data_IF_783801930069
#
_entry.id   IF_783801930069
#
_cell.length_a   1.000
_cell.length_b   1.000
_cell.length_c   1.000
_cell.angle_alpha   90.00
_cell.angle_beta   90.00
_cell.angle_gamma   90.00
#
_symmetry.space_group_name_H-M   'P 1'
#
loop_
_entity.id
_entity.type
_entity.pdbx_description
1 polymer ?
#
# COMPACT_ATOMS: atom_id res chain seq x y z
N UNK A 1 -7.97 -27.71 -1.68
CA UNK A 1 -6.69 -27.21 -2.15
C UNK A 1 -6.41 -26.08 -0.84
N UNK A 2 -5.42 -26.35 -0.56
CA UNK A 2 -4.73 -24.96 0.99
C UNK A 2 -4.63 -24.51 -0.18
N UNK A 3 -4.48 -22.90 -0.88
CA UNK A 3 -4.23 -21.71 -0.74
C UNK A 3 -3.16 -21.23 -0.08
N UNK A 4 -1.58 -21.73 -0.49
CA UNK A 4 -0.43 -20.87 0.26
C UNK A 4 -0.81 -19.69 0.07
N UNK A 5 -1.18 -18.90 1.21
CA UNK A 5 -1.36 -17.81 1.51
C UNK A 5 -0.40 -16.79 0.54
N UNK A 6 -0.19 -15.95 -0.12
CA UNK A 6 1.13 -15.21 -0.96
C UNK A 6 0.95 -14.23 -0.51
N UNK A 7 1.06 -14.10 0.72
CA UNK A 7 2.11 -12.68 1.20
C UNK A 7 2.61 -12.28 -0.01
N UNK A 8 2.75 -10.68 -0.33
CA UNK A 8 3.54 -10.58 -0.73
C UNK A 8 5.01 -10.19 0.05
N UNK A 9 6.23 -10.10 -0.77
CA UNK A 9 7.20 -9.89 0.23
C UNK A 9 7.90 -8.37 -0.11
N UNK A 10 7.89 -7.83 1.07
CA UNK A 10 7.74 -6.59 0.69
C UNK A 10 9.50 -5.75 0.22
N UNK A 11 10.31 -6.38 1.03
CA UNK A 11 11.89 -6.12 -0.13
C UNK A 11 12.02 -6.64 -1.77
N UNK A 12 11.46 -8.19 -2.36
CA UNK A 12 11.21 -8.21 -3.63
C UNK A 12 10.42 -6.93 -4.24
N UNK A 13 9.38 -6.73 -3.85
CA UNK A 13 8.48 -5.85 -3.97
C UNK A 13 9.57 -4.70 -4.39
N UNK A 14 9.83 -4.24 -3.76
CA UNK A 14 10.44 -2.64 -3.05
C UNK A 14 11.59 -2.99 -4.40
N UNK A 15 12.11 -3.86 -4.46
CA UNK A 15 13.59 -3.67 -5.41
C UNK A 15 13.36 -3.84 -6.94
N UNK A 16 12.16 -4.81 -6.89
CA UNK A 16 11.35 -4.84 -8.61
C UNK A 16 10.98 -3.42 -8.54
N UNK A 17 10.31 -2.21 -8.23
CA UNK A 17 10.00 -1.00 -8.14
C UNK A 17 11.12 -0.07 -8.39
N UNK A 18 11.83 -0.56 -7.62
CA UNK A 18 13.31 0.55 -7.28
C UNK A 18 13.74 0.91 -8.53
N UNK A 19 14.19 -1.28 -9.38
CA UNK A 19 15.04 -1.08 -10.88
C UNK A 19 14.54 -0.68 -11.42
N UNK A 20 13.11 -0.11 -11.73
CA UNK A 20 12.41 0.54 -12.82
C UNK A 20 12.24 2.19 -12.75
N UNK A 21 12.00 2.46 -11.42
CA UNK A 21 11.63 3.62 -11.02
C UNK A 21 13.23 4.37 -11.13
N UNK A 22 14.48 4.03 -11.01
CA UNK A 22 15.49 4.72 -10.82
C UNK A 22 15.98 4.73 -11.85
N UNK A 23 15.51 4.01 -13.13
CA UNK A 23 15.52 4.13 -14.76
C UNK A 23 14.98 5.41 -15.10
N UNK A 24 14.17 6.17 -14.34
CA UNK A 24 13.63 7.57 -14.88
C UNK A 24 14.17 8.28 -14.28
N UNK A 25 14.91 8.51 -12.86
CA UNK A 25 15.91 9.45 -12.70
C UNK A 25 16.38 10.77 -13.77
N UNK A 26 16.35 12.02 -13.58
CA UNK A 26 16.99 13.04 -14.43
C UNK A 26 16.06 13.17 -15.18
N UNK A 27 14.77 12.58 -15.65
CA UNK A 27 13.64 13.01 -16.57
C UNK A 27 12.62 13.81 -16.17
N UNK A 28 12.00 14.68 -16.85
CA UNK A 28 10.84 15.17 -16.56
C UNK A 28 9.91 14.75 -17.34
N UNK A 29 8.70 14.23 -16.13
CA UNK A 29 7.77 13.51 -17.10
C UNK A 29 6.32 14.05 -16.61
N UNK A 30 5.52 14.45 -17.19
CA UNK A 30 4.04 14.86 -17.73
C UNK A 30 3.24 13.68 -16.39
N UNK A 31 2.61 14.01 -15.33
CA UNK A 31 1.71 13.52 -14.61
C UNK A 31 0.86 12.06 -15.82
N UNK A 32 0.39 12.20 -16.98
CA UNK A 32 -0.38 11.59 -17.98
C UNK A 32 0.42 10.75 -18.11
N UNK A 33 2.20 10.88 -18.57
CA UNK A 33 3.01 9.79 -18.96
C UNK A 33 3.72 9.13 -17.77
N UNK A 34 3.64 9.45 -16.72
CA UNK A 34 4.35 8.54 -15.77
C UNK A 34 2.97 7.45 -15.42
N UNK A 35 1.81 7.91 -14.95
CA UNK A 35 0.12 6.86 -15.14
C UNK A 35 0.38 6.08 -16.35
N UNK A 36 1.42 6.27 -17.37
CA UNK A 36 1.33 5.07 -18.36
C UNK A 36 2.36 4.21 -18.44
N UNK A 37 3.57 4.50 -17.59
CA UNK A 37 5.24 4.27 -17.52
C UNK A 37 4.59 3.23 -16.14
N UNK A 38 3.83 3.80 -15.33
CA UNK A 38 3.29 3.01 -13.77
C UNK A 38 2.35 1.69 -14.41
N UNK A 39 1.68 1.69 -15.31
CA UNK A 39 0.72 1.20 -16.07
C UNK A 39 1.03 0.06 -16.31
N UNK A 40 2.28 0.24 -17.35
CA UNK A 40 3.15 -0.71 -18.16
C UNK A 40 4.02 -1.30 -17.48
N UNK A 41 4.70 -1.00 -16.10
CA UNK A 41 5.75 -1.71 -15.80
C UNK A 41 4.98 -2.24 -14.62
N UNK A 42 3.87 -2.08 -13.87
CA UNK A 42 3.13 -2.88 -12.62
C UNK A 42 2.08 -3.64 -13.28
N UNK A 43 1.92 -3.66 -14.66
CA UNK A 43 1.18 -4.88 -15.70
C UNK A 43 1.80 -5.81 -15.41
N UNK A 44 3.72 -6.08 -15.54
CA UNK A 44 4.39 -6.83 -15.85
C UNK A 44 4.00 -8.15 -14.92
N UNK A 45 3.64 -7.43 -13.43
CA UNK A 45 3.45 -8.36 -12.41
C UNK A 45 2.33 -8.50 -11.93
N UNK A 46 1.51 -7.38 -11.72
CA UNK A 46 0.38 -7.49 -11.21
C UNK A 46 -1.19 -7.13 -12.18
N UNK A 47 -2.33 -7.61 -11.91
CA UNK A 47 -3.42 -7.10 -12.79
C UNK A 47 -3.78 -6.06 -12.35
N UNK A 48 -2.98 -5.03 -12.91
CA UNK A 48 -3.40 -3.47 -12.28
C UNK A 48 -4.13 -2.86 -13.00
N UNK A 49 -5.15 -1.42 -12.69
CA UNK A 49 -5.21 -0.35 -13.23
C UNK A 49 -4.36 0.83 -12.91
N UNK A 50 -3.90 1.88 -13.60
CA UNK A 50 -3.46 3.17 -12.96
C UNK A 50 -4.38 4.04 -13.61
N UNK A 51 -4.42 4.90 -12.79
CA UNK A 51 -5.57 6.35 -13.27
C UNK A 51 -5.12 7.59 -12.44
N UNK A 52 -4.93 8.27 -13.09
CA UNK A 52 -4.57 9.74 -12.58
C UNK A 52 -6.07 10.45 -12.42
N UNK A 53 -6.04 10.82 -10.97
CA UNK A 53 -6.32 11.45 -9.64
C UNK A 53 -5.73 12.82 -9.71
N UNK A 54 -7.09 13.37 -8.77
CA UNK A 54 -6.65 15.16 -8.63
C UNK A 54 -7.71 15.39 -7.93
N UNK A 55 -6.81 16.33 -6.91
CA UNK A 55 -7.81 16.56 -5.71
C UNK A 55 -6.97 17.58 -5.14
N UNK A 56 -7.78 19.01 -4.08
CA UNK A 56 -7.17 20.12 -3.65
C UNK A 56 -7.05 19.91 -2.67
N UNK A 57 -6.64 18.44 -1.63
CA UNK A 57 -5.90 18.59 -0.49
C UNK A 57 -4.71 18.42 -0.41
N UNK A 58 -4.16 18.74 -1.70
CA UNK A 58 -2.66 18.57 -1.89
C UNK A 58 -1.94 19.97 -1.95
N UNK A 59 -0.52 20.05 -1.60
CA UNK A 59 -0.40 20.84 -1.99
C UNK A 59 0.25 21.06 -3.30
N UNK A 60 0.23 22.64 -4.19
CA UNK A 60 1.23 22.89 -5.02
C UNK A 60 2.15 21.85 -5.36
N UNK A 61 1.97 21.42 -6.70
CA UNK A 61 3.65 20.04 -6.63
C UNK A 61 4.00 19.13 -5.61
N UNK A 62 3.32 18.23 -4.88
CA UNK A 62 2.64 17.51 -4.13
C UNK A 62 1.95 16.47 -4.76
N UNK A 63 2.22 14.84 -4.67
CA UNK A 63 1.42 13.90 -5.34
C UNK A 63 1.59 13.05 -4.01
N UNK A 64 0.59 11.94 -4.29
CA UNK A 64 0.16 10.77 -3.63
C UNK A 64 -0.38 9.58 -4.51
N UNK A 65 -0.16 8.03 -3.92
CA UNK A 65 -0.55 7.41 -4.66
C UNK A 65 -1.71 6.59 -3.36
N UNK A 66 -2.98 6.48 -3.98
CA UNK A 66 -3.59 5.40 -3.54
C UNK A 66 -4.13 4.35 -3.85
N UNK A 67 -4.86 3.16 -3.53
CA UNK A 67 -5.14 2.37 -4.03
C UNK A 67 -6.45 1.70 -3.48
N UNK A 68 -7.02 0.39 -4.64
CA UNK A 68 -8.39 0.18 -4.01
C UNK A 68 -8.04 -1.62 -4.84
N UNK A 69 -8.35 -2.41 -4.16
CA UNK A 69 -8.80 -4.03 -4.62
C UNK A 69 -10.31 -3.81 -4.97
N UNK A 70 -10.52 -4.04 -5.56
CA UNK A 70 -12.18 -4.49 -6.01
C UNK A 70 -12.38 -6.14 -6.61
N UNK A 71 -13.09 -6.55 -5.09
CA UNK A 71 -13.38 -7.96 -4.97
C UNK A 71 -14.38 -8.61 -6.28
N UNK A 72 -15.08 -7.85 -6.91
CA UNK A 72 -16.05 -8.03 -8.13
C UNK A 72 -15.00 -7.89 -9.24
N UNK A 73 -14.11 -7.83 -9.60
CA UNK A 73 -13.03 -7.62 -10.37
C UNK A 73 -12.17 -9.25 -10.29
N UNK A 74 -12.01 -9.26 -9.35
CA UNK A 74 -11.03 -10.27 -8.96
C UNK A 74 -12.23 -12.03 -9.27
N UNK A 75 -13.15 -12.04 -8.40
CA UNK A 75 -13.91 -12.91 -9.07
C UNK A 75 -14.20 -12.95 -10.57
N UNK A 76 -14.36 -11.93 -11.16
CA UNK A 76 -14.25 -12.18 -12.58
C UNK A 76 -13.39 -12.00 -13.64
N UNK A 77 -12.28 -12.41 -12.74
CA UNK A 77 -10.73 -13.04 -13.39
C UNK A 77 -10.56 -11.61 -14.20
N UNK A 78 -10.84 -10.64 -13.69
CA UNK A 78 -10.20 -9.10 -14.62
C UNK A 78 -9.44 -8.31 -13.82
N UNK A 79 -8.85 -7.33 -14.17
CA UNK A 79 -7.97 -6.87 -13.53
C UNK A 79 -8.39 -5.59 -12.18
N UNK A 80 -8.38 -6.47 -10.88
CA UNK A 80 -8.82 -5.96 -10.09
C UNK A 80 -8.06 -4.83 -8.82
N UNK A 81 -7.22 -4.55 -8.95
CA UNK A 81 -6.47 -3.48 -8.64
C UNK A 81 -6.04 -2.54 -8.96
N UNK A 82 -6.57 -1.28 -8.60
CA UNK A 82 -6.65 -0.27 -8.83
C UNK A 82 -5.67 0.92 -8.11
N UNK A 83 -4.77 1.48 -8.86
CA UNK A 83 -3.77 2.51 -8.25
C UNK A 83 -3.90 3.62 -8.92
N UNK A 84 -4.47 4.75 -8.19
CA UNK A 84 -4.37 6.23 -8.43
C UNK A 84 -3.08 6.98 -8.32
N UNK A 85 -3.05 7.55 -8.94
CA UNK A 85 -1.45 8.60 -8.89
C UNK A 85 -2.44 10.01 -8.76
N UNK A 86 -2.34 10.80 -7.59
CA UNK A 86 -2.99 11.41 -7.58
C UNK A 86 -2.26 12.89 -7.29
N UNK A 87 -2.85 13.99 -7.87
CA UNK A 87 -1.99 15.03 -7.58
C UNK A 87 -2.58 16.30 -7.70
N UNK A 88 -2.06 17.53 -7.23
CA UNK A 88 -2.92 18.76 -6.80
C UNK A 88 -3.47 19.05 -8.19
N UNK A 89 -5.01 19.51 -8.64
CA UNK A 89 -5.72 19.83 -9.84
C UNK A 89 -5.08 20.84 -10.39
N UNK A 90 -3.92 21.56 -10.37
CA UNK A 90 -3.40 22.76 -10.72
C UNK A 90 -2.06 22.46 -11.52
N UNK A 91 -1.52 21.19 -11.04
CA UNK A 91 -0.22 20.58 -11.43
C UNK A 91 -0.03 20.08 -12.84
N UNK A 92 0.05 20.79 -13.60
CA UNK A 92 0.21 20.67 -15.32
C UNK A 92 1.33 20.65 -15.72
N UNK A 93 2.38 20.94 -14.61
CA UNK A 93 4.24 20.86 -15.18
C UNK A 93 4.90 19.64 -14.80
N UNK A 94 5.92 19.19 -16.05
CA UNK A 94 6.11 18.18 -15.86
C UNK A 94 6.99 17.72 -14.42
N UNK A 95 6.92 16.29 -13.87
CA UNK A 95 7.98 16.32 -12.76
C UNK A 95 8.93 15.56 -12.63
N UNK A 96 10.32 16.37 -12.31
CA UNK A 96 11.30 16.16 -12.23
C UNK A 96 12.08 14.77 -11.63
N UNK A 97 12.27 13.56 -12.16
CA UNK A 97 12.12 12.31 -10.97
C UNK A 97 13.69 12.41 -10.51
N UNK A 98 13.44 13.18 -9.59
CA UNK A 98 15.14 12.90 -8.82
C UNK A 98 15.02 11.39 -7.89
N UNK A 99 16.16 10.94 -7.25
CA UNK A 99 16.62 10.14 -6.49
C UNK A 99 15.38 9.70 -5.58
N UNK A 100 15.18 11.28 -4.63
CA UNK A 100 14.20 10.99 -3.34
C UNK A 100 12.53 10.62 -4.62
N UNK A 101 12.21 11.38 -5.32
CA UNK A 101 11.51 11.23 -5.91
C UNK A 101 11.03 9.55 -6.34
N UNK A 102 11.96 9.41 -6.92
CA UNK A 102 12.05 7.66 -7.43
C UNK A 102 12.00 6.55 -6.47
N UNK A 103 12.29 6.86 -4.88
CA UNK A 103 12.81 6.18 -3.79
C UNK A 103 11.37 6.35 -3.18
N UNK A 104 10.34 7.39 -2.92
CA UNK A 104 9.32 7.91 -2.66
C UNK A 104 7.99 7.34 -3.63
N UNK A 105 8.39 6.65 -4.83
CA UNK A 105 7.69 6.09 -5.75
C UNK A 105 7.61 4.66 -5.42
N UNK A 106 8.79 4.37 -4.86
CA UNK A 106 8.95 2.50 -4.53
C UNK A 106 8.46 2.22 -3.39
N UNK A 107 8.60 3.28 -2.81
CA UNK A 107 8.23 2.95 -1.56
C UNK A 107 6.63 3.02 -1.21
N UNK A 108 5.62 3.99 -1.72
CA UNK A 108 4.34 4.35 -1.91
C UNK A 108 3.51 3.26 -2.32
N UNK A 109 4.39 2.92 -3.86
CA UNK A 109 3.72 1.53 -4.50
C UNK A 109 3.61 0.28 -3.84
N UNK A 110 4.83 0.07 -3.09
CA UNK A 110 5.15 -1.12 -2.27
C UNK A 110 4.25 -1.35 -1.12
N UNK A 111 4.01 -0.37 -0.46
CA UNK A 111 3.34 -0.38 0.79
C UNK A 111 1.09 -0.41 0.24
N UNK A 112 1.37 -0.02 -0.78
CA UNK A 112 0.13 0.42 -1.52
C UNK A 112 -0.33 -1.51 -2.00
N UNK A 113 0.56 -1.60 -2.47
CA UNK A 113 0.35 -3.09 -3.37
C UNK A 113 0.26 -4.33 -2.12
N UNK A 114 1.05 -4.06 -1.00
CA UNK A 114 0.99 -4.58 0.24
C UNK A 114 0.10 -4.89 1.01
N UNK A 115 -1.10 -3.73 1.02
CA UNK A 115 -2.59 -3.70 1.30
C UNK A 115 -3.65 -3.89 0.68
N UNK A 116 -3.45 -3.80 -0.60
CA UNK A 116 -4.16 -4.47 -1.17
C UNK A 116 -4.14 -5.81 -1.60
N UNK A 117 -3.17 -6.40 -1.43
CA UNK A 117 -3.17 -7.99 -1.74
C UNK A 117 -3.27 -8.35 -0.08
N UNK A 118 -3.82 -8.07 0.86
CA UNK A 118 -4.33 -8.84 1.80
C UNK A 118 -5.64 -8.40 1.98
N UNK A 119 -6.18 -7.32 1.50
CA UNK A 119 -7.64 -7.43 0.59
C UNK A 119 -8.21 -8.37 0.08
N UNK A 120 -6.96 -8.80 -1.03
CA UNK A 120 -7.45 -10.10 -1.93
C UNK A 120 -7.21 -10.94 -1.08
N UNK A 121 -6.97 -11.01 -0.45
CA UNK A 121 -6.39 -12.95 0.31
C UNK A 121 -7.32 -12.62 1.39
N UNK A 122 -8.14 -11.64 2.17
CA UNK A 122 -8.64 -11.74 2.90
C UNK A 122 -10.63 -12.23 2.03
N UNK A 123 -10.91 -11.32 1.33
CA UNK A 123 -11.78 -11.63 0.12
C UNK A 123 -11.99 -13.34 -0.47
N UNK A 124 -10.82 -13.73 -0.94
CA UNK A 124 -10.73 -15.01 -1.47
C UNK A 124 -10.81 -15.90 -0.11
N UNK A 125 -10.66 -15.54 0.60
CA UNK A 125 -10.92 -16.67 1.83
C UNK A 125 -12.37 -16.65 2.32
N UNK A 126 -12.95 -15.87 2.21
CA UNK A 126 -14.24 -15.63 2.02
C UNK A 126 -15.03 -15.86 1.25
N UNK A 127 -14.47 -16.24 0.34
CA UNK A 127 -15.35 -16.59 -1.22
C UNK A 127 -15.92 -15.36 -1.25
N UNK A 128 -15.31 -14.28 -1.63
CA UNK A 128 -15.66 -13.15 -1.89
C UNK A 128 -17.07 -12.11 -0.92
N UNK A 129 -17.04 -13.11 0.04
CA UNK A 129 -18.23 -12.31 1.54
C UNK A 129 -17.99 -11.16 2.06
N UNK A 130 -18.85 -10.09 1.88
CA UNK A 130 -18.53 -9.15 2.94
C UNK A 130 -17.76 -9.27 4.22
N UNK A 131 -17.14 -8.93 5.11
CA UNK A 131 -16.95 -9.02 6.46
C UNK A 131 -18.05 -8.72 7.30
N UNK A 132 -18.50 -9.31 7.80
CA UNK A 132 -20.02 -9.27 8.76
C UNK A 132 -19.55 -8.37 10.23
N UNK A 133 -18.36 -8.42 10.93
CA UNK A 133 -17.82 -7.71 11.95
C UNK A 133 -17.39 -6.39 11.57
N UNK A 134 -18.10 -5.71 11.28
CA UNK A 134 -17.68 -4.12 11.39
C UNK A 134 -17.48 -3.34 12.05
N UNK A 135 -17.21 -2.42 12.63
CA UNK A 135 -16.62 -1.74 14.06
C UNK A 135 -17.46 -0.33 13.70
N UNK A 136 -18.27 -0.48 14.72
CA UNK A 136 -19.33 0.75 15.00
C UNK A 136 -19.15 1.94 16.04
N UNK A 137 -18.68 3.14 15.57
CA UNK A 137 -18.39 4.09 15.92
C UNK A 137 -19.43 4.91 16.87
N UNK A 138 -19.59 5.14 18.22
CA UNK A 138 -20.49 5.70 18.53
C UNK A 138 -20.12 7.68 18.27
N UNK A 139 -19.13 7.71 17.81
CA UNK A 139 -18.55 9.32 17.83
C UNK A 139 -19.95 10.79 17.14
N UNK A 140 -20.00 11.46 18.32
CA UNK A 140 -21.36 12.65 17.54
C UNK A 140 -20.60 13.36 15.97
N UNK A 141 -19.32 13.60 15.74
CA UNK A 141 -19.02 13.92 14.69
C UNK A 141 -18.88 12.82 13.51
N UNK A 142 -19.68 13.06 12.13
CA UNK A 142 -19.98 11.87 11.24
C UNK A 142 -18.98 11.89 10.54
N UNK A 143 -17.54 12.81 10.09
CA UNK A 143 -16.24 12.73 9.57
C UNK A 143 -15.27 11.67 10.63
N UNK A 144 -15.78 11.79 11.95
CA UNK A 144 -14.60 10.92 12.92
C UNK A 144 -15.22 9.98 12.68
N UNK A 145 -16.58 9.69 13.19
CA UNK A 145 -16.92 8.25 12.97
C UNK A 145 -17.34 7.60 11.90
N UNK A 146 -17.01 8.16 10.18
CA UNK A 146 -16.47 7.59 9.35
C UNK A 146 -15.63 7.04 9.20
N UNK A 147 -14.11 7.82 9.45
CA UNK A 147 -12.93 7.48 9.67
C UNK A 147 -12.55 6.69 10.72
N UNK A 148 -13.34 6.39 11.56
CA UNK A 148 -13.29 5.37 12.91
C UNK A 148 -14.04 4.18 12.78
N UNK A 149 -14.96 3.98 11.62
CA UNK A 149 -16.28 2.95 10.99
C UNK A 149 -14.82 2.56 9.51
N UNK A 150 -14.29 2.86 9.11
CA UNK A 150 -13.37 2.16 7.92
C UNK A 150 -11.98 2.19 8.57
N UNK A 151 -11.58 2.77 9.58
CA UNK A 151 -10.41 2.09 10.23
C UNK A 151 -10.29 0.96 11.08
N UNK A 152 -11.12 1.03 11.75
CA UNK A 152 -11.73 -0.05 12.64
C UNK A 152 -12.24 -0.62 12.38
N UNK A 153 -12.61 -1.18 10.73
CA UNK A 153 -12.93 -2.51 10.49
C UNK A 153 -11.85 -3.23 10.15
N UNK A 154 -11.39 -4.80 10.75
CA UNK A 154 -11.29 -6.06 11.26
C UNK A 154 -10.03 -6.24 9.71
N UNK A 155 -10.84 -6.10 8.48
CA UNK A 155 -9.99 -5.96 7.31
C UNK A 155 -8.94 -5.08 7.13
N UNK A 156 -9.24 -3.37 7.35
CA UNK A 156 -8.42 -2.74 7.26
C UNK A 156 -7.39 -2.74 8.30
N UNK A 157 -7.50 -3.09 9.58
CA UNK A 157 -6.08 -3.31 10.88
C UNK A 157 -5.66 -4.25 10.23
N UNK A 158 -5.95 -5.22 9.45
CA UNK A 158 -5.11 -6.57 9.54
C UNK A 158 -4.56 -5.99 8.37
N UNK A 159 -4.54 -5.19 7.08
CA UNK A 159 -4.55 -4.75 5.84
C UNK A 159 -2.92 -3.71 6.12
N UNK A 160 -3.49 -2.68 6.65
CA UNK A 160 -2.75 -1.52 7.76
C UNK A 160 -1.88 -2.18 8.71
N UNK A 161 -1.85 -3.41 9.25
CA UNK A 161 -0.82 -3.77 9.98
C UNK A 161 0.33 -4.79 8.94
N UNK A 162 -0.43 -5.02 8.39
CA UNK A 162 1.17 -6.23 6.90
C UNK A 162 2.13 -4.37 6.10
N UNK A 163 1.55 -3.63 5.82
CA UNK A 163 1.85 -2.95 5.29
C UNK A 163 2.78 -1.67 5.91
N UNK A 164 2.28 -1.21 7.23
CA UNK A 164 3.04 -0.41 8.27
C UNK A 164 4.44 -1.41 9.06
N UNK A 165 4.18 -2.49 8.98
CA UNK A 165 4.72 -3.00 9.14
C UNK A 165 6.28 -3.75 8.06
N UNK A 166 5.61 -3.62 6.61
CA UNK A 166 6.41 -3.92 5.38
C UNK A 166 7.63 -2.49 5.92
N UNK A 167 6.76 -1.29 5.78
CA UNK A 167 7.80 -0.07 5.99
C UNK A 167 8.71 0.16 7.23
N UNK A 168 8.15 -0.59 8.57
CA UNK A 168 9.18 -0.54 9.22
C UNK A 168 10.48 -1.30 9.03
N UNK A 169 9.89 -2.71 8.52
CA UNK A 169 10.88 -3.66 7.87
C UNK A 169 12.20 -3.43 7.00
N UNK A 170 11.19 -2.71 5.69
CA UNK A 170 12.14 -2.14 4.76
C UNK A 170 12.66 -1.11 5.23
N UNK A 171 12.59 -0.18 6.07
CA UNK A 171 13.81 0.65 6.78
C UNK A 171 14.49 0.53 7.65
N UNK A 172 14.37 -0.61 8.51
CA UNK A 172 15.07 -0.94 9.80
C UNK A 172 16.33 -2.21 9.17
N UNK A 173 15.76 -3.12 8.02
CA UNK A 173 16.60 -3.91 7.36
C UNK A 173 17.15 -3.99 6.12
N UNK A 174 16.51 -2.76 5.10
CA UNK A 174 17.32 -2.74 4.06
C UNK A 174 18.18 -1.17 4.12
N UNK A 175 17.67 -0.37 4.87
CA UNK A 175 18.02 1.11 4.86
C UNK A 175 19.06 1.51 5.85
N UNK A 176 19.05 0.16 6.94
CA UNK A 176 19.73 0.86 8.19
C UNK A 176 19.36 1.97 8.97
N UNK A 177 17.83 2.32 9.13
CA UNK A 177 17.35 3.39 9.98
C UNK A 177 16.85 2.80 10.71
N UNK A 178 17.82 2.53 11.82
CA UNK A 178 17.29 2.36 13.28
C UNK A 178 16.87 3.30 14.21
N UNK A 179 16.52 4.84 13.85
CA UNK A 179 15.94 5.29 14.44
C UNK A 179 14.55 5.47 14.45
N UNK A 180 13.57 5.31 15.40
CA UNK A 180 12.26 5.24 15.25
C UNK A 180 11.45 6.54 15.26
N UNK A 181 12.21 7.61 15.48
CA UNK A 181 11.50 8.84 15.16
C UNK A 181 11.75 9.41 13.32
N UNK A 182 12.66 8.50 12.98
CA UNK A 182 12.66 8.89 11.49
C UNK A 182 11.80 7.68 10.95
N UNK A 183 11.09 6.41 11.27
CA UNK A 183 10.31 5.26 10.89
C UNK A 183 9.09 6.09 11.00
N UNK A 184 8.77 7.20 10.37
CA UNK A 184 7.11 7.68 10.23
C UNK A 184 6.56 7.05 9.56
N UNK A 185 5.27 6.12 9.63
CA UNK A 185 4.04 6.03 9.35
C UNK A 185 2.99 7.01 9.08
N UNK A 186 2.79 7.46 8.00
CA UNK A 186 1.69 8.46 8.08
C UNK A 186 0.12 7.77 8.59
N UNK A 187 0.04 6.27 7.98
CA UNK A 187 -1.11 5.42 8.63
C UNK A 187 -1.53 5.05 10.08
N UNK A 188 0.03 5.16 10.90
CA UNK A 188 -0.24 4.82 12.23
C UNK A 188 -0.45 6.74 12.88
N UNK A 189 -0.22 7.39 12.18
CA UNK A 189 -0.47 8.91 12.85
C UNK A 189 -2.43 8.84 13.11
N UNK A 190 -2.77 8.45 11.37
CA UNK A 190 -4.22 8.50 11.12
C UNK A 190 -4.78 7.74 12.20
N UNK A 191 -4.35 6.22 12.36
CA UNK A 191 -4.90 5.62 13.77
C UNK A 191 -5.06 7.05 14.66
N UNK A 192 -3.90 7.15 15.32
CA UNK A 192 -3.94 8.09 16.69
C UNK A 192 -4.56 8.79 16.47
N UNK A 193 -4.95 10.04 14.98
CA UNK A 193 -5.95 10.83 15.15
C UNK A 193 -7.32 10.06 15.42
N UNK A 194 -7.94 9.31 14.68
CA UNK A 194 -8.70 9.31 14.58
C UNK A 194 -9.14 7.86 16.05
N UNK A 195 -8.64 7.75 16.66
CA UNK A 195 -9.21 6.85 17.79
C UNK A 195 -8.05 7.11 18.93
N UNK A 196 -6.90 8.17 18.82
CA UNK A 196 -5.50 7.82 20.31
C UNK A 196 -5.44 6.69 20.10
N UNK A 197 -3.95 7.24 21.27
CA UNK A 197 -2.68 6.29 21.17
C UNK A 197 -3.03 4.99 21.99
N UNK A 198 -4.11 5.56 22.93
CA UNK A 198 -4.52 4.37 23.88
C UNK A 198 -5.70 3.35 23.61
N UNK A 199 -6.54 3.76 22.62
CA UNK A 199 -7.78 2.85 21.79
C UNK A 199 -7.39 2.11 22.02
N UNK A 200 -7.81 0.30 22.22
CA UNK A 200 -8.35 -1.01 21.54
C UNK A 200 -7.74 -1.12 20.26
N UNK A 201 -8.58 -0.22 19.14
CA UNK A 201 -8.35 -0.60 17.80
C UNK A 201 -6.96 -0.10 17.61
N UNK A 202 -6.29 0.91 18.54
CA UNK A 202 -4.76 1.03 17.87
C UNK A 202 -4.28 0.27 18.54
N UNK A 203 -4.29 -0.42 19.44
CA UNK A 203 -3.91 -1.08 20.40
C UNK A 203 -3.61 -2.54 19.53
N UNK A 204 -4.63 -3.38 19.03
CA UNK A 204 -5.01 -4.08 18.01
C UNK A 204 -3.51 -4.09 17.02
N UNK A 205 -4.00 -2.73 16.55
CA UNK A 205 -3.23 -2.53 15.22
C UNK A 205 -1.76 -1.94 15.18
N UNK A 206 -1.27 -1.84 16.17
CA UNK A 206 -0.19 -1.62 17.01
C UNK A 206 0.25 -3.64 17.41
N UNK A 207 -0.39 -4.48 18.06
CA UNK A 207 -0.01 -6.19 17.71
C UNK A 207 0.33 -6.80 16.25
N UNK A 208 -0.89 -6.09 15.54
CA UNK A 208 -0.91 -6.73 14.28
C UNK A 208 0.67 -6.13 13.58
N UNK A 209 1.01 -4.78 13.74
CA UNK A 209 2.41 -4.51 12.58
C UNK A 209 3.70 -5.39 13.58
N UNK A 210 3.73 -5.63 14.92
CA UNK A 210 5.02 -6.53 15.66
C UNK A 210 4.68 -7.56 15.22
N UNK A 211 3.36 -8.66 14.92
CA UNK A 211 3.36 -9.91 14.29
C UNK A 211 3.73 -10.07 12.80
N UNK A 212 3.71 -9.14 12.05
CA UNK A 212 3.66 -8.95 10.82
C UNK A 212 5.08 -8.46 10.65
N UNK A 213 5.98 -7.82 11.59
CA UNK A 213 7.78 -7.55 11.44
C UNK A 213 7.88 -8.63 11.59
N UNK A 214 7.62 -9.87 12.74
CA UNK A 214 7.90 -11.05 13.16
C UNK A 214 8.08 -12.04 11.51
N UNK A 215 6.96 -12.16 10.88
CA UNK A 215 6.97 -12.97 10.05
C UNK A 215 7.79 -12.30 9.00
N UNK A 216 7.99 -10.83 8.78
CA UNK A 216 8.88 -10.72 7.39
C UNK A 216 10.38 -11.18 7.93
N UNK A 217 10.64 -10.97 9.02
CA UNK A 217 12.16 -11.53 9.44
C UNK A 217 12.19 -13.12 9.08
N UNK A 218 10.95 -13.97 9.68
CA UNK A 218 11.11 -15.19 9.33
C UNK A 218 11.44 -15.71 8.08
N UNK A 219 10.63 -15.17 7.04
CA UNK A 219 10.01 -15.74 5.85
C UNK A 219 11.53 -14.63 5.17
N UNK A 220 11.98 -14.15 5.23
CA UNK A 220 12.98 -13.45 4.36
C UNK A 220 14.68 -14.08 4.18
N UNK A 221 14.63 -15.15 4.76
CA UNK A 221 15.47 -16.48 4.68
C UNK A 221 15.91 -16.56 3.31
N UNK A 222 16.32 -15.62 2.67
CA UNK A 222 17.69 -15.68 1.53
C UNK A 222 17.25 -16.55 0.53
N UNK A 223 15.58 -17.29 0.13
CA UNK A 223 15.31 -17.89 -0.77
C UNK A 223 14.98 -16.81 -1.81
N UNK A 224 15.51 -16.22 -2.80
CA UNK A 224 14.70 -15.85 -4.19
C UNK A 224 13.68 -16.72 -4.59
N UNK A 225 12.41 -16.24 -4.59
CA UNK A 225 11.54 -16.94 -4.77
C UNK A 225 11.51 -16.83 -6.30
N UNK A 226 11.59 -17.40 -7.07
CA UNK A 226 11.62 -17.72 -8.70
C UNK A 226 10.51 -17.22 -8.90
N UNK A 227 10.52 -15.70 -9.64
CA UNK A 227 8.92 -15.33 -10.54
C UNK A 227 7.93 -16.37 -10.88
N UNK A 228 7.12 -16.76 -10.65
CA UNK A 228 5.59 -17.17 -11.22
C UNK A 228 5.95 -16.70 -12.86
N UNK A 229 6.31 -17.42 -13.70
CA UNK A 229 5.78 -17.23 -15.20
C UNK A 229 5.03 -17.68 -15.41
N UNK A 230 3.89 -16.59 -15.52
CA UNK A 230 2.18 -17.25 -16.05
C UNK A 230 2.48 -18.02 -17.35
N UNK A 231 1.59 -19.33 -16.75
CA UNK A 231 1.34 -20.27 -18.24
C UNK A 231 0.73 -19.32 -19.18
N UNK A 232 1.65 -19.25 -20.73
CA UNK A 232 0.95 -19.18 -21.47
C UNK A 232 -0.30 -19.33 -22.18
#
# INVERSE_FOLDING_TARGET
MEHKHLHLNPVTEYETIKDWAFKLIGREITPRNLVKILGKQLNKYHPIRVKLAQTNDLDEGDWCIGAEYDPGLDEAGKKQFIIDFIINHLKTKPLLITEQVAGKLAFDLTEVLIHEYEHQRQYRNRRYKQNKNLYKSTHQNIKIKQDQEYLGNPDEIEAYGMNIAARYYLMEYKLNITNEKEIHSPDLETYYKAFGKKHAITKQLQEKIRENIEYYKENDNGKKRKYFKRPR
#
